data_IF_455760403694
#
_entry.id   IF_455760403694
#
_cell.length_a   1.000
_cell.length_b   1.000
_cell.length_c   1.000
_cell.angle_alpha   90.00
_cell.angle_beta   90.00
_cell.angle_gamma   90.00
#
_symmetry.space_group_name_H-M   'P 1'
#
loop_
_entity.id
_entity.type
_entity.pdbx_description
1 polymer ?
#
# COMPACT_ATOMS: atom_id res chain seq x y z
N UNK A 1 9.50 31.27 5.29
CA UNK A 1 8.57 31.09 4.71
C UNK A 1 8.42 29.77 3.83
N UNK A 2 8.96 28.85 3.22
CA UNK A 2 9.10 28.58 2.41
C UNK A 2 7.93 26.71 2.87
N UNK A 3 8.12 26.26 4.10
CA UNK A 3 7.42 25.53 3.82
C UNK A 3 5.62 25.55 4.41
N UNK A 4 5.65 26.39 4.60
CA UNK A 4 3.72 27.04 4.57
C UNK A 4 3.17 26.81 3.08
N UNK A 5 4.41 27.21 2.35
CA UNK A 5 3.64 27.53 0.79
C UNK A 5 3.86 25.74 0.38
N UNK A 6 4.74 24.73 0.97
CA UNK A 6 4.94 23.60 0.40
C UNK A 6 3.40 22.97 0.94
N UNK A 7 2.82 23.31 2.25
CA UNK A 7 2.11 22.39 2.64
C UNK A 7 0.94 22.72 2.27
N UNK A 8 0.63 24.16 1.64
CA UNK A 8 -0.22 24.56 1.21
C UNK A 8 -0.52 24.08 -0.36
N UNK A 9 0.37 23.52 -1.19
CA UNK A 9 0.24 23.23 -2.26
C UNK A 9 0.13 21.57 -2.04
N UNK A 10 0.94 20.93 -0.86
CA UNK A 10 0.17 19.40 -0.44
C UNK A 10 -1.39 19.57 -0.37
N UNK A 11 -2.21 20.25 0.23
CA UNK A 11 -3.23 20.72 0.55
C UNK A 11 -3.88 20.69 -0.64
N UNK A 12 -3.49 21.69 -1.58
CA UNK A 12 -4.34 21.93 -3.06
C UNK A 12 -4.81 21.18 -3.48
N UNK A 13 -3.63 19.87 -3.71
CA UNK A 13 -3.48 18.49 -4.33
C UNK A 13 -4.19 17.39 -3.55
N UNK A 14 -4.00 17.58 -2.37
CA UNK A 14 -5.21 16.32 -1.61
C UNK A 14 -6.47 16.91 -1.11
N UNK A 15 -7.10 18.06 -2.07
CA UNK A 15 -8.27 18.86 -0.77
C UNK A 15 -9.32 18.04 -0.01
N UNK A 16 -9.47 16.54 -0.79
CA UNK A 16 -10.29 15.71 0.01
C UNK A 16 -9.83 15.24 1.25
N UNK A 17 -8.80 14.89 1.17
CA UNK A 17 -7.93 14.00 2.29
C UNK A 17 -7.54 14.98 2.98
N UNK A 18 -6.78 16.17 3.01
CA UNK A 18 -6.45 17.04 4.12
C UNK A 18 -7.17 18.33 4.18
N UNK A 19 -7.17 18.40 5.62
CA UNK A 19 -8.26 19.92 5.68
C UNK A 19 -7.24 21.13 5.67
N UNK A 20 -8.51 22.55 5.45
CA UNK A 20 -7.30 23.63 5.40
C UNK A 20 -6.38 24.13 6.65
N UNK A 21 -6.83 23.11 7.87
CA UNK A 21 -5.78 23.31 9.00
C UNK A 21 -4.54 22.54 9.07
N UNK A 22 -4.36 21.65 7.66
CA UNK A 22 -3.49 21.11 7.70
C UNK A 22 -1.87 21.63 7.86
N UNK A 23 -2.09 23.26 7.38
CA UNK A 23 -0.72 23.72 7.05
C UNK A 23 -0.09 24.45 8.68
N UNK A 24 -1.23 24.75 9.28
CA UNK A 24 -1.18 25.26 10.74
C UNK A 24 -0.54 23.78 11.76
N UNK A 25 -1.22 22.62 11.12
CA UNK A 25 -1.00 21.45 11.84
C UNK A 25 0.51 21.08 11.94
N UNK A 26 1.07 21.50 10.39
CA UNK A 26 2.58 20.98 10.38
C UNK A 26 3.06 21.86 11.28
N UNK A 27 3.24 23.36 11.42
CA UNK A 27 4.03 23.87 11.97
C UNK A 27 4.11 23.80 13.18
N UNK A 28 2.71 23.36 13.69
CA UNK A 28 2.50 22.92 15.49
C UNK A 28 3.30 21.75 15.54
N UNK A 29 3.30 20.97 14.89
CA UNK A 29 3.95 19.63 14.67
C UNK A 29 5.51 19.91 14.26
N UNK A 30 5.89 20.76 13.75
CA UNK A 30 7.66 21.06 13.23
C UNK A 30 8.15 21.63 14.97
N UNK A 31 7.52 22.53 15.78
CA UNK A 31 7.77 23.09 16.78
C UNK A 31 7.37 22.36 17.70
N UNK A 32 6.80 21.19 18.10
CA UNK A 32 6.87 19.87 19.06
C UNK A 32 8.46 19.16 18.48
N UNK A 33 8.38 18.71 17.21
CA UNK A 33 9.94 18.16 16.75
C UNK A 33 11.06 19.12 17.20
N UNK A 34 10.93 20.47 17.43
CA UNK A 34 12.14 21.30 17.84
C UNK A 34 12.35 21.45 19.30
N UNK A 35 11.25 20.81 19.78
CA UNK A 35 11.35 20.69 21.61
C UNK A 35 12.11 19.51 22.13
N UNK A 36 11.96 18.48 21.48
CA UNK A 36 12.60 17.45 21.45
C UNK A 36 14.07 17.08 21.74
N UNK A 37 14.66 16.64 22.72
CA UNK A 37 15.91 16.40 22.68
C UNK A 37 16.77 15.95 21.47
N UNK A 38 17.46 16.40 20.72
CA UNK A 38 18.13 16.16 19.37
C UNK A 38 18.49 14.51 19.50
N UNK A 39 18.91 13.77 20.76
CA UNK A 39 19.04 12.35 20.44
C UNK A 39 17.82 11.69 20.24
N UNK A 40 16.56 11.89 20.40
CA UNK A 40 15.38 11.67 20.35
C UNK A 40 14.66 12.02 19.24
N UNK A 41 14.88 13.03 18.82
CA UNK A 41 14.20 13.97 17.29
C UNK A 41 14.23 12.26 16.06
N UNK A 42 13.20 11.99 15.99
CA UNK A 42 12.96 11.24 14.83
C UNK A 42 13.22 11.65 13.29
N UNK A 43 14.39 10.78 12.70
CA UNK A 43 15.35 11.14 11.73
C UNK A 43 14.30 10.73 10.30
N UNK A 44 13.96 9.53 10.62
CA UNK A 44 13.29 8.88 9.26
C UNK A 44 11.71 9.49 9.41
N UNK A 45 10.83 9.30 8.08
CA UNK A 45 9.27 9.48 8.10
C UNK A 45 8.34 8.21 8.87
N UNK A 46 9.20 7.05 9.09
CA UNK A 46 8.65 5.66 9.58
C UNK A 46 8.80 6.06 11.39
N UNK A 47 9.70 6.72 11.67
CA UNK A 47 10.28 7.06 13.30
C UNK A 47 9.32 8.23 13.48
N UNK A 48 9.31 9.40 12.90
CA UNK A 48 7.87 10.14 12.49
C UNK A 48 6.62 9.41 13.00
N UNK A 49 6.38 8.47 12.40
CA UNK A 49 4.74 7.87 12.59
C UNK A 49 4.55 6.93 13.77
N UNK A 50 5.75 6.40 14.11
CA UNK A 50 5.85 5.73 15.50
C UNK A 50 6.48 6.52 16.43
N UNK A 51 6.86 7.96 16.90
CA UNK A 51 7.08 8.66 17.65
C UNK A 51 5.42 9.42 18.49
N UNK A 52 4.60 9.23 16.76
CA UNK A 52 3.13 10.06 17.20
C UNK A 52 2.34 8.80 18.15
N UNK A 53 2.82 7.68 17.59
CA UNK A 53 1.59 6.39 17.83
C UNK A 53 2.05 6.47 19.37
N UNK A 54 3.76 6.26 19.61
CA UNK A 54 4.19 5.89 20.77
C UNK A 54 3.99 6.98 22.15
N UNK A 55 3.23 8.20 21.40
CA UNK A 55 3.29 9.64 22.61
C UNK A 55 2.19 9.54 22.55
N UNK A 56 1.05 8.94 21.84
CA UNK A 56 0.08 8.97 22.16
C UNK A 56 -0.66 10.42 21.29
N UNK A 57 -0.20 11.02 20.00
CA UNK A 57 -0.31 11.99 19.56
C UNK A 57 -1.31 12.30 18.52
N UNK A 58 -1.92 10.77 18.16
CA UNK A 58 -2.70 10.83 17.35
C UNK A 58 -3.88 11.90 16.32
N UNK A 59 -4.45 11.67 18.35
CA UNK A 59 -5.98 12.83 18.65
C UNK A 59 -4.95 14.69 18.17
N UNK A 60 -4.35 14.50 18.92
CA UNK A 60 -3.96 16.13 18.73
C UNK A 60 -3.23 16.00 17.15
N UNK A 61 -2.64 15.50 16.71
CA UNK A 61 -2.65 15.96 15.33
C UNK A 61 -2.93 14.43 14.23
N UNK A 62 -3.76 14.98 13.85
CA UNK A 62 -4.58 13.75 13.35
C UNK A 62 -4.73 13.93 11.88
N UNK A 63 -3.72 15.14 10.57
CA UNK A 63 -4.04 15.28 9.97
C UNK A 63 -2.61 14.68 9.17
N UNK A 64 -1.47 15.40 10.55
CA UNK A 64 -0.21 14.39 10.23
C UNK A 64 -0.19 12.98 10.00
N UNK A 65 -0.84 12.41 11.10
CA UNK A 65 -1.33 11.21 11.35
C UNK A 65 -1.62 10.45 9.74
N UNK A 66 -2.70 11.16 9.51
CA UNK A 66 -3.10 10.46 8.18
C UNK A 66 -2.60 10.91 6.87
N UNK A 67 -1.92 12.16 7.02
CA UNK A 67 -0.65 12.34 5.97
C UNK A 67 0.32 11.40 5.95
N UNK A 68 0.98 11.23 7.09
CA UNK A 68 2.08 9.86 7.64
C UNK A 68 1.72 8.93 6.85
N UNK A 69 0.89 8.00 7.15
CA UNK A 69 0.35 7.16 7.03
C UNK A 69 0.09 6.68 5.28
N UNK A 70 -0.65 7.93 5.02
CA UNK A 70 -0.91 7.85 2.99
C UNK A 70 0.59 8.10 2.68
N UNK A 71 1.35 8.52 3.03
CA UNK A 71 3.32 8.77 2.48
C UNK A 71 3.64 7.02 2.59
N UNK A 72 3.44 6.34 3.99
CA UNK A 72 4.06 4.95 4.28
C UNK A 72 3.09 4.38 3.49
N UNK A 73 2.03 4.59 2.97
CA UNK A 73 1.06 3.46 2.15
C UNK A 73 1.30 4.13 0.48
N UNK A 74 1.88 4.67 -0.04
CA UNK A 74 2.40 5.36 -1.13
C UNK A 74 2.84 4.09 -1.84
N UNK A 75 2.51 3.58 -3.45
CA UNK A 75 3.24 2.58 -4.09
C UNK A 75 5.01 2.59 -4.28
N UNK A 76 5.16 4.05 -3.91
CA UNK A 76 6.31 4.29 -4.13
C UNK A 76 7.86 3.56 -3.15
N UNK A 77 6.90 2.42 -2.26
CA UNK A 77 7.70 1.85 -1.34
C UNK A 77 7.24 0.56 -1.13
N UNK A 78 6.38 0.17 -1.90
CA UNK A 78 6.12 -1.06 -1.79
C UNK A 78 6.46 -2.52 -2.75
N UNK A 79 7.33 -2.76 -2.48
CA UNK A 79 8.43 -3.80 -3.10
C UNK A 79 7.01 -4.72 -3.56
N UNK A 80 5.84 -4.89 -2.59
CA UNK A 80 4.73 -6.04 -2.87
C UNK A 80 4.17 -5.35 -4.23
N UNK A 81 3.88 -4.67 -4.40
CA UNK A 81 2.90 -3.74 -5.94
C UNK A 81 3.91 -4.36 -7.08
N UNK A 82 5.51 -3.59 -6.96
CA UNK A 82 6.38 -4.09 -8.32
C UNK A 82 6.48 -5.56 -7.91
N UNK A 83 6.70 -6.23 -7.05
CA UNK A 83 6.82 -7.68 -7.21
C UNK A 83 5.51 -8.48 -8.02
N UNK A 84 4.47 -7.60 -7.66
CA UNK A 84 2.98 -8.24 -8.47
C UNK A 84 3.75 -8.18 -9.79
N UNK A 85 3.36 -6.55 -9.99
CA UNK A 85 3.76 -6.98 -11.92
C UNK A 85 4.37 -7.47 -12.11
N UNK A 86 5.76 -7.38 -11.66
CA UNK A 86 6.85 -8.51 -12.24
C UNK A 86 6.63 -9.75 -12.38
N UNK A 87 5.58 -10.29 -11.04
CA UNK A 87 5.08 -11.69 -11.60
C UNK A 87 4.33 -12.24 -12.54
N UNK A 88 3.08 -10.74 -12.43
CA UNK A 88 2.50 -10.54 -13.98
C UNK A 88 3.10 -10.60 -14.91
N UNK A 89 4.50 -9.70 -15.36
CA UNK A 89 5.25 -9.80 -16.26
C UNK A 89 5.66 -11.20 -16.71
N UNK A 90 6.09 -11.66 -15.76
CA UNK A 90 6.80 -13.28 -15.77
C UNK A 90 5.56 -14.38 -16.64
N UNK A 91 4.32 -14.24 -15.51
CA UNK A 91 3.39 -14.57 -15.86
C UNK A 91 3.39 -14.73 -17.66
N UNK A 92 3.07 -13.73 -18.13
CA UNK A 92 2.72 -13.16 -19.61
C UNK A 92 3.49 -13.72 -20.14
N UNK A 93 4.80 -13.71 -19.70
CA UNK A 93 6.32 -13.94 -20.80
C UNK A 93 6.33 -15.33 -20.93
N UNK A 94 6.19 -16.05 -19.98
CA UNK A 94 5.93 -17.77 -19.94
C UNK A 94 4.77 -17.92 -20.97
N UNK A 95 3.63 -17.49 -20.67
CA UNK A 95 2.42 -18.18 -21.63
C UNK A 95 2.73 -17.88 -23.12
N UNK A 96 3.04 -16.67 -23.17
CA UNK A 96 3.00 -16.18 -24.41
C UNK A 96 2.18 -15.55 -24.68
N UNK A 97 0.55 -15.24 -23.69
CA UNK A 97 -0.19 -15.49 -24.51
C UNK A 97 -1.29 -14.33 -24.25
N UNK A 98 -1.67 -14.18 -25.19
CA UNK A 98 -3.09 -12.66 -25.11
C UNK A 98 -4.37 -13.31 -24.70
N UNK A 99 -3.95 -13.23 -23.49
CA UNK A 99 -5.07 -14.30 -22.58
C UNK A 99 -5.86 -12.82 -21.91
N UNK A 100 -7.05 -12.89 -22.04
CA UNK A 100 -8.25 -11.84 -21.69
C UNK A 100 -7.70 -11.31 -20.43
N UNK A 101 -8.15 -10.14 -19.24
CA UNK A 101 -7.53 -10.18 -18.21
C UNK A 101 -8.13 -10.09 -16.87
N UNK A 102 -9.16 -10.72 -17.23
CA UNK A 102 -9.95 -12.08 -16.06
C UNK A 102 -8.62 -12.80 -15.38
N UNK A 103 -8.75 -13.95 -16.92
CA UNK A 103 -7.74 -15.00 -16.43
C UNK A 103 -6.20 -14.38 -16.45
N UNK A 104 -5.99 -13.61 -16.50
CA UNK A 104 -4.59 -13.30 -16.29
C UNK A 104 -4.75 -12.84 -14.60
N UNK A 105 -5.74 -12.33 -14.60
CA UNK A 105 -5.83 -11.62 -13.03
C UNK A 105 -6.02 -12.96 -11.65
N UNK A 106 -6.50 -13.94 -12.09
CA UNK A 106 -6.68 -15.33 -11.47
C UNK A 106 -5.49 -15.87 -11.30
N UNK A 107 -4.58 -16.31 -12.44
CA UNK A 107 -3.87 -16.88 -12.42
C UNK A 107 -2.26 -15.69 -12.04
N UNK A 108 -2.19 -14.21 -11.76
CA UNK A 108 -1.42 -13.60 -11.34
C UNK A 108 -1.92 -13.84 -9.74
N UNK A 109 -3.20 -13.62 -9.05
CA UNK A 109 -3.54 -14.17 -7.56
C UNK A 109 -3.08 -15.44 -7.19
N UNK A 110 -3.09 -16.47 -8.08
CA UNK A 110 -2.60 -18.11 -7.50
C UNK A 110 -1.00 -17.75 -7.51
N UNK A 111 -0.29 -16.95 -8.37
CA UNK A 111 0.98 -17.22 -7.91
C UNK A 111 1.34 -16.09 -7.32
N UNK A 112 0.86 -15.11 -7.04
CA UNK A 112 1.24 -14.01 -5.61
C UNK A 112 0.97 -14.82 -4.29
N UNK A 113 -0.01 -15.51 -4.50
CA UNK A 113 -0.45 -16.84 -3.30
C UNK A 113 -0.07 -17.82 -3.29
N UNK A 114 0.92 -18.34 -4.11
CA UNK A 114 1.63 -19.58 -4.43
C UNK A 114 2.18 -20.46 -3.16
N UNK A 115 2.51 -20.20 -1.79
CA UNK A 115 2.48 -20.23 -0.81
C UNK A 115 1.05 -21.70 0.10
N UNK A 116 0.06 -20.57 -0.20
CA UNK A 116 -1.23 -21.57 -0.24
C UNK A 116 -1.57 -22.37 -1.52
N UNK A 117 -1.34 -22.19 -2.39
CA UNK A 117 -1.47 -23.45 -3.86
C UNK A 117 -0.63 -24.41 -3.75
N UNK A 118 0.40 -24.13 -3.71
CA UNK A 118 1.25 -25.30 -3.21
C UNK A 118 0.74 -26.46 -2.46
N UNK A 119 -0.25 -26.08 -1.22
CA UNK A 119 -0.93 -26.93 0.02
C UNK A 119 -1.91 -27.29 -0.34
N UNK A 120 -2.82 -27.23 -1.68
CA UNK A 120 -3.90 -27.19 -2.55
C UNK A 120 -4.10 -28.92 -2.93
N UNK A 121 -4.93 -29.71 -2.64
CA UNK A 121 -4.81 -31.33 -2.85
C UNK A 121 -5.61 -30.56 -4.77
N UNK A 122 -4.83 -31.28 -5.92
CA UNK A 122 -5.08 -30.65 -7.19
C UNK A 122 -5.83 -31.93 -7.50
N UNK A 123 -5.72 -33.06 -6.84
CA UNK A 123 -6.95 -34.35 -7.60
C UNK A 123 -8.09 -34.35 -7.26
N UNK A 124 -8.30 -33.57 -6.26
CA UNK A 124 -10.13 -33.12 -6.14
C UNK A 124 -10.19 -31.88 -6.98
N UNK A 125 -9.54 -31.44 -7.35
CA UNK A 125 -9.90 -29.95 -8.12
C UNK A 125 -9.92 -30.61 -9.77
N UNK A 126 -9.05 -31.74 -10.43
CA UNK A 126 -9.35 -32.43 -11.55
C UNK A 126 -10.23 -33.11 -11.71
N UNK A 127 -10.75 -33.91 -10.58
CA UNK A 127 -11.75 -34.55 -10.29
C UNK A 127 -12.93 -34.15 -10.56
N UNK A 128 -13.17 -33.16 -10.07
CA UNK A 128 -14.38 -32.03 -9.58
C UNK A 128 -14.73 -31.52 -10.94
N UNK A 129 -13.47 -30.67 -11.71
CA UNK A 129 -13.09 -30.52 -13.09
C UNK A 129 -14.12 -31.43 -14.26
N UNK A 130 -13.41 -32.20 -13.96
CA UNK A 130 -13.55 -33.37 -14.71
C UNK A 130 -14.94 -34.00 -15.22
N UNK A 131 -15.64 -34.03 -13.83
CA UNK A 131 -17.23 -34.12 -13.72
C UNK A 131 -17.94 -33.07 -14.31
N UNK A 132 -17.57 -31.75 -13.94
CA UNK A 132 -17.94 -30.72 -14.74
C UNK A 132 -18.13 -30.39 -16.49
N UNK A 133 -16.76 -30.95 -16.41
CA UNK A 133 -17.06 -31.52 -17.72
C UNK A 133 -17.25 -32.79 -18.34
N UNK A 134 -17.72 -33.77 -18.23
CA UNK A 134 -18.30 -34.55 -18.52
C UNK A 134 -19.36 -34.60 -18.72
N UNK A 135 -20.30 -33.52 -17.69
CA UNK A 135 -22.02 -33.25 -17.86
C UNK A 135 -22.10 -32.32 -18.84
N UNK A 136 -21.13 -31.65 -19.98
CA UNK A 136 -21.16 -31.36 -21.46
C UNK A 136 -20.53 -32.49 -22.33
N UNK A 137 -21.57 -33.68 -22.06
CA UNK A 137 -21.27 -34.68 -22.72
C UNK A 137 -22.98 -34.56 -24.06
N UNK A 138 -22.80 -34.10 -24.94
CA UNK A 138 -23.95 -33.74 -26.10
C UNK A 138 -25.01 -33.19 -25.77
#
# INVERSE_FOLDING_TARGET
MPFRHQSAVLQKYYSKDLPVSFSNECIHFQSYLLTLPKDNAPKTILGMFQKIIESDLQDVFPCISISLRMFLCCPASNCSAERSFSALKRIKTYLRSSTKDGRLNDLAILNIESDLTVNINYDDIINKFSELKARRKM
#
